data_IF_518958741423
#
_entry.id   IF_518958741423
#
_cell.length_a   1.000
_cell.length_b   1.000
_cell.length_c   1.000
_cell.angle_alpha   90.00
_cell.angle_beta   90.00
_cell.angle_gamma   90.00
#
_symmetry.space_group_name_H-M   'P 1'
#
loop_
_entity.id
_entity.type
_entity.pdbx_description
1 polymer ?
#
# COMPACT_ATOMS: atom_id res chain seq x y z
N UNK A 1 15.50 -34.42 15.54
CA UNK A 1 15.47 -33.92 14.03
C UNK A 1 15.40 -32.30 14.19
N UNK A 2 16.44 -31.94 13.14
CA UNK A 2 16.39 -30.69 12.86
C UNK A 2 15.55 -29.71 12.89
N UNK A 3 15.18 -28.67 12.98
CA UNK A 3 13.93 -27.35 12.96
C UNK A 3 13.62 -27.56 11.86
N UNK A 4 15.02 -27.94 10.36
CA UNK A 4 14.12 -27.86 8.77
C UNK A 4 13.93 -29.04 8.94
N UNK A 5 13.92 -29.98 8.87
CA UNK A 5 13.41 -31.13 8.81
C UNK A 5 11.66 -31.58 9.29
N UNK A 6 11.94 -31.25 10.95
CA UNK A 6 10.32 -30.88 10.85
C UNK A 6 9.63 -29.80 10.45
N UNK A 7 9.62 -29.36 9.69
CA UNK A 7 8.92 -27.72 8.93
C UNK A 7 8.84 -28.79 7.54
N UNK A 8 9.83 -29.82 7.15
CA UNK A 8 9.60 -30.27 5.71
C UNK A 8 8.79 -31.21 5.96
N UNK A 9 8.37 -32.13 7.27
CA UNK A 9 7.56 -33.08 7.30
C UNK A 9 6.55 -32.93 7.49
N UNK A 10 6.15 -31.26 8.26
CA UNK A 10 4.97 -31.19 8.57
C UNK A 10 4.24 -30.31 6.98
N UNK A 11 5.34 -30.06 6.39
CA UNK A 11 4.67 -29.46 4.88
C UNK A 11 4.07 -30.62 3.77
N UNK A 12 5.00 -31.94 3.90
CA UNK A 12 4.64 -33.10 3.30
C UNK A 12 3.03 -33.11 3.80
N UNK A 13 3.03 -33.40 4.66
CA UNK A 13 1.20 -34.20 5.52
C UNK A 13 0.33 -33.15 5.11
N UNK A 14 1.08 -31.31 5.00
CA UNK A 14 -0.37 -30.38 4.75
C UNK A 14 -0.04 -30.49 3.36
N UNK A 15 0.58 -30.80 2.07
CA UNK A 15 0.16 -31.13 1.21
C UNK A 15 -0.86 -31.94 0.89
N UNK A 16 -0.49 -33.08 1.33
CA UNK A 16 -1.33 -34.08 1.78
C UNK A 16 -2.85 -33.76 1.48
N UNK A 17 -2.84 -33.42 2.45
CA UNK A 17 -3.90 -32.69 2.92
C UNK A 17 -4.89 -32.13 1.71
N UNK A 18 -4.07 -30.57 1.46
CA UNK A 18 -4.40 -29.74 0.30
C UNK A 18 -4.87 -30.88 -1.03
N UNK A 19 -3.87 -31.64 -1.11
CA UNK A 19 -4.37 -32.70 -2.25
C UNK A 19 -5.73 -33.11 -2.84
N UNK A 20 -5.91 -33.54 -1.46
CA UNK A 20 -6.60 -34.03 -1.27
C UNK A 20 -8.45 -33.26 -1.87
N UNK A 21 -8.64 -31.81 -1.76
CA UNK A 21 -9.04 -30.95 -2.04
C UNK A 21 -8.73 -30.48 -3.84
N UNK A 22 -7.80 -30.84 -4.16
CA UNK A 22 -7.35 -30.79 -5.48
C UNK A 22 -6.44 -29.62 -6.07
N UNK A 23 -5.81 -29.08 -4.75
CA UNK A 23 -4.85 -27.76 -4.28
C UNK A 23 -3.86 -28.17 -4.59
N UNK A 24 -2.72 -27.61 -5.22
CA UNK A 24 -1.26 -27.38 -5.60
C UNK A 24 -0.57 -26.14 -5.01
N UNK A 25 -0.05 -26.98 -3.62
CA UNK A 25 0.64 -25.95 -2.36
C UNK A 25 2.12 -25.53 -2.96
N UNK A 26 2.54 -26.60 -3.94
CA UNK A 26 3.72 -26.36 -4.54
C UNK A 26 3.54 -24.92 -5.85
N UNK A 27 2.27 -25.36 -6.71
CA UNK A 27 2.18 -23.88 -7.26
C UNK A 27 1.73 -22.72 -6.70
N UNK A 28 1.13 -22.93 -5.59
CA UNK A 28 0.48 -21.90 -4.70
C UNK A 28 1.46 -20.76 -4.39
N UNK A 29 2.38 -21.44 -3.40
CA UNK A 29 3.93 -20.86 -3.25
C UNK A 29 4.64 -20.37 -4.14
N UNK A 30 4.91 -21.00 -5.67
CA UNK A 30 4.97 -20.30 -6.34
C UNK A 30 4.69 -19.14 -7.50
N UNK A 31 3.44 -18.89 -7.13
CA UNK A 31 2.42 -18.16 -7.35
C UNK A 31 2.36 -16.93 -6.42
N UNK A 32 2.47 -16.81 -5.29
CA UNK A 32 2.44 -15.94 -4.13
C UNK A 32 3.92 -15.45 -4.08
N UNK A 33 5.17 -15.99 -4.81
CA UNK A 33 6.70 -15.32 -4.98
C UNK A 33 6.53 -14.40 -6.00
N UNK A 34 5.81 -14.60 -6.52
CA UNK A 34 6.12 -13.52 -7.75
C UNK A 34 4.81 -12.53 -7.38
N UNK A 35 3.96 -12.36 -6.91
CA UNK A 35 3.37 -11.01 -6.22
C UNK A 35 4.32 -10.23 -5.60
N UNK A 36 4.17 -9.04 -6.50
CA UNK A 36 5.10 -7.91 -5.28
C UNK A 36 3.87 -7.22 -4.67
N UNK A 37 4.29 -6.68 -3.37
CA UNK A 37 3.69 -5.86 -2.75
C UNK A 37 4.43 -4.58 -1.97
N UNK A 38 4.14 -3.55 -2.32
CA UNK A 38 4.66 -2.64 -2.47
C UNK A 38 4.60 -1.56 -0.97
N UNK A 39 5.51 -1.41 -0.23
CA UNK A 39 5.98 -1.22 1.14
C UNK A 39 6.11 0.56 0.89
N UNK A 40 5.54 0.86 1.59
CA UNK A 40 5.13 2.43 2.03
C UNK A 40 6.16 3.16 2.73
N UNK A 41 7.14 3.71 2.66
CA UNK A 41 8.07 4.13 3.12
C UNK A 41 8.19 4.98 4.40
N UNK A 42 6.77 5.52 4.80
CA UNK A 42 6.88 6.62 5.69
C UNK A 42 6.50 6.00 6.62
N UNK A 43 6.21 4.56 6.69
CA UNK A 43 6.52 3.87 8.35
C UNK A 43 7.19 4.06 9.10
N UNK A 44 8.10 4.27 8.33
CA UNK A 44 10.06 4.30 9.02
C UNK A 44 10.52 5.89 10.14
N UNK A 45 9.41 6.57 9.48
CA UNK A 45 9.92 8.49 9.96
C UNK A 45 8.19 8.65 9.94
N UNK A 46 7.19 8.69 10.53
CA UNK A 46 5.90 8.98 11.00
C UNK A 46 5.66 10.07 10.18
N UNK A 47 5.49 9.88 8.42
CA UNK A 47 5.26 10.74 7.69
C UNK A 47 6.16 11.57 7.76
N UNK A 48 7.11 12.24 7.81
CA UNK A 48 8.31 13.20 8.39
C UNK A 48 8.87 13.88 6.81
N UNK A 49 9.13 12.90 6.42
CA UNK A 49 9.85 13.57 5.24
C UNK A 49 11.38 14.09 5.46
N UNK A 50 11.99 14.82 4.41
CA UNK A 50 13.13 15.04 4.59
C UNK A 50 13.39 16.81 3.93
N UNK A 51 12.34 17.19 4.15
CA UNK A 51 12.06 18.79 3.19
C UNK A 51 12.19 19.70 4.52
N UNK A 52 11.60 19.71 6.00
CA UNK A 52 11.98 20.36 6.85
C UNK A 52 12.02 19.88 8.59
N UNK A 53 12.88 20.10 9.05
CA UNK A 53 12.83 19.42 10.42
C UNK A 53 12.03 19.76 11.56
N UNK A 54 10.76 20.25 10.89
CA UNK A 54 8.91 20.91 11.82
C UNK A 54 8.53 19.75 11.86
N UNK A 55 8.41 18.40 11.08
CA UNK A 55 7.68 17.65 11.42
C UNK A 55 6.14 18.05 10.62
N UNK A 56 4.87 17.11 10.75
CA UNK A 56 3.63 17.36 10.36
C UNK A 56 3.03 18.08 10.65
N UNK A 57 2.62 18.98 10.04
CA UNK A 57 1.49 20.00 9.62
C UNK A 57 0.04 20.13 9.60
N UNK A 58 -0.90 19.47 10.19
CA UNK A 58 -2.02 19.78 9.29
C UNK A 58 -2.44 18.57 8.23
N UNK A 59 -3.32 19.01 7.60
CA UNK A 59 -3.74 17.76 6.26
C UNK A 59 -4.39 16.87 6.84
N UNK A 60 -4.67 16.29 8.07
CA UNK A 60 -5.59 15.04 8.38
C UNK A 60 -4.95 13.80 8.38
N UNK A 61 -3.65 14.42 8.50
CA UNK A 61 -2.19 13.14 8.34
C UNK A 61 -1.57 13.44 10.13
N UNK A 62 -1.66 12.17 11.08
CA UNK A 62 -0.79 12.29 12.11
C UNK A 62 -0.65 10.91 12.82
N UNK A 63 0.97 10.57 12.76
CA UNK A 63 1.07 9.37 13.45
C UNK A 63 1.13 9.56 14.83
N UNK A 64 0.50 8.28 15.34
CA UNK A 64 0.23 8.07 16.71
C UNK A 64 1.19 7.43 17.22
N UNK A 65 1.91 7.53 18.92
CA UNK A 65 3.10 6.80 19.35
C UNK A 65 4.14 7.81 19.22
N UNK A 66 5.07 7.34 20.03
CA UNK A 66 6.32 7.79 20.56
C UNK A 66 7.22 6.85 20.42
N UNK A 67 7.27 5.86 20.02
CA UNK A 67 8.16 4.41 19.71
C UNK A 67 9.44 4.98 19.38
N UNK A 68 10.83 4.77 19.91
CA UNK A 68 12.14 5.19 19.20
C UNK A 68 12.83 4.83 18.77
N UNK A 69 13.91 5.77 17.98
CA UNK A 69 14.45 5.21 16.38
C UNK A 69 14.04 5.54 15.39
N UNK A 70 13.06 6.45 15.26
CA UNK A 70 12.76 7.13 13.63
C UNK A 70 13.61 7.19 13.04
N UNK A 71 13.57 7.11 11.67
CA UNK A 71 14.26 7.43 10.73
C UNK A 71 14.37 8.95 10.37
N UNK A 72 15.64 9.71 10.63
CA UNK A 72 16.24 10.39 9.96
C UNK A 72 16.41 11.41 8.82
N UNK A 73 16.97 10.65 8.11
CA UNK A 73 17.44 10.62 6.83
C UNK A 73 17.08 9.39 6.09
N UNK A 74 17.21 9.85 4.65
CA UNK A 74 16.98 8.93 3.77
C UNK A 74 17.38 7.59 3.73
N UNK A 75 18.87 7.78 4.40
CA UNK A 75 20.04 6.73 4.46
C UNK A 75 19.57 5.69 5.66
N UNK A 76 19.37 6.43 6.48
CA UNK A 76 18.76 5.77 7.76
C UNK A 76 17.30 4.75 7.36
N UNK A 77 16.36 5.58 6.76
CA UNK A 77 15.11 5.00 5.82
C UNK A 77 15.39 4.12 5.16
N UNK A 78 16.30 3.97 3.94
CA UNK A 78 17.07 2.74 3.69
C UNK A 78 17.25 1.87 4.58
N UNK A 79 18.05 1.99 5.31
CA UNK A 79 18.76 0.72 6.15
C UNK A 79 17.44 0.15 7.18
N UNK A 80 16.83 0.87 7.37
CA UNK A 80 15.09 0.30 7.67
C UNK A 80 14.43 -0.43 7.11
N UNK A 81 14.23 -0.04 5.86
CA UNK A 81 13.86 -1.03 4.60
C UNK A 81 14.33 -2.53 4.64
N UNK A 82 15.68 -2.14 4.31
CA UNK A 82 16.71 -3.18 4.06
C UNK A 82 16.47 -4.20 5.05
N UNK A 83 16.18 -4.04 6.68
CA UNK A 83 15.96 -4.93 7.67
C UNK A 83 15.19 -5.26 7.41
N UNK A 84 13.64 -4.32 6.95
CA UNK A 84 12.15 -5.07 7.07
C UNK A 84 12.30 -6.42 5.67
N UNK A 85 13.06 -5.48 4.46
CA UNK A 85 12.85 -6.39 3.36
C UNK A 85 13.68 -7.79 3.32
N UNK A 86 14.54 -7.88 4.44
CA UNK A 86 15.14 -9.51 4.64
C UNK A 86 14.83 -10.60 5.48
N UNK A 87 13.43 -9.85 6.33
CA UNK A 87 12.33 -10.31 6.75
C UNK A 87 11.63 -10.93 6.27
N UNK A 88 11.05 -10.28 5.00
CA UNK A 88 9.06 -10.37 4.13
C UNK A 88 10.08 -11.54 3.27
N UNK A 89 9.36 -12.76 2.59
CA UNK A 89 9.09 -13.71 1.67
C UNK A 89 8.76 -12.86 0.62
N UNK A 90 9.51 -13.58 -0.39
CA UNK A 90 8.91 -12.85 -2.35
C UNK A 90 9.47 -11.67 -2.84
N UNK A 91 8.76 -11.30 -3.44
CA UNK A 91 8.97 -9.96 -4.25
C UNK A 91 8.38 -8.69 -3.89
N UNK A 92 9.39 -7.17 -3.69
CA UNK A 92 8.47 -6.20 -3.22
C UNK A 92 8.98 -5.08 -3.80
N UNK A 93 8.24 -3.95 -3.71
CA UNK A 93 8.26 -2.50 -4.24
C UNK A 93 8.47 -1.45 -2.81
N UNK A 94 8.82 -0.47 -3.60
CA UNK A 94 8.84 0.68 -2.47
C UNK A 94 7.91 1.45 -2.85
N UNK A 95 7.30 2.24 -2.44
CA UNK A 95 6.41 3.46 -2.75
C UNK A 95 6.94 4.99 -1.56
N UNK A 96 7.12 5.70 -2.54
CA UNK A 96 7.83 7.09 -1.94
C UNK A 96 6.36 8.15 -1.89
N UNK A 97 7.27 9.31 -1.43
CA UNK A 97 6.67 10.74 -1.02
C UNK A 97 6.89 11.58 -1.70
N UNK A 98 6.31 12.89 -2.16
CA UNK A 98 7.42 13.72 -2.78
C UNK A 98 8.55 14.15 -1.54
N UNK A 99 7.95 14.72 -0.54
CA UNK A 99 9.16 14.37 0.88
C UNK A 99 10.08 13.78 1.06
N UNK A 100 9.85 12.69 0.29
CA UNK A 100 11.57 11.98 0.76
C UNK A 100 12.51 12.08 -0.67
N UNK A 101 12.53 13.35 -1.16
CA UNK A 101 13.50 14.36 -2.20
C UNK A 101 14.81 14.54 -1.22
N UNK A 102 15.83 13.83 -1.50
CA UNK A 102 17.09 14.59 -1.56
C UNK A 102 17.77 15.63 -2.05
N UNK A 103 17.67 17.27 -1.57
CA UNK A 103 17.80 18.11 -1.96
C UNK A 103 19.59 18.59 -1.58
N UNK A 104 20.39 17.65 -1.08
CA UNK A 104 21.67 17.93 -0.57
C UNK A 104 21.89 19.37 0.33
N UNK A 105 20.26 19.47 1.10
CA UNK A 105 20.28 20.60 1.95
C UNK A 105 19.99 22.02 1.61
N UNK A 106 19.24 21.94 -0.20
CA UNK A 106 19.35 22.71 -0.49
C UNK A 106 17.69 23.17 -0.46
N UNK A 107 16.87 23.97 -0.07
CA UNK A 107 15.34 24.19 -0.35
C UNK A 107 14.99 24.27 -1.52
N UNK A 108 14.27 23.39 -2.23
CA UNK A 108 13.33 23.16 -3.33
C UNK A 108 11.85 23.07 -2.92
N UNK A 109 11.42 23.93 -3.97
CA UNK A 109 9.47 24.01 -3.37
C UNK A 109 9.03 22.71 -4.07
N UNK A 110 8.13 22.29 -3.92
CA UNK A 110 7.50 21.12 -4.54
C UNK A 110 6.99 21.00 -5.65
N UNK A 111 6.88 22.17 -6.39
CA UNK A 111 6.83 22.21 -7.68
C UNK A 111 7.87 22.06 -8.69
N UNK A 112 9.35 22.04 -7.98
CA UNK A 112 10.44 22.35 -8.79
C UNK A 112 10.76 21.00 -8.33
N UNK A 113 10.43 19.96 -7.84
CA UNK A 113 10.84 18.36 -7.49
C UNK A 113 11.31 18.04 -9.13
N UNK A 114 12.25 17.07 -9.13
CA UNK A 114 12.72 16.38 -10.25
C UNK A 114 13.16 15.51 -10.05
N UNK A 115 13.45 14.25 -11.56
CA UNK A 115 14.06 12.89 -10.95
C UNK A 115 15.29 12.74 -10.33
N UNK A 116 15.72 13.84 -10.50
CA UNK A 116 17.15 14.46 -9.84
C UNK A 116 17.64 13.99 -8.91
N UNK A 117 16.55 14.93 -7.77
CA UNK A 117 16.35 14.37 -6.05
C UNK A 117 15.84 13.05 -5.73
N UNK A 118 15.51 11.87 -6.13
CA UNK A 118 15.40 10.68 -6.19
C UNK A 118 16.55 9.77 -6.77
N UNK A 119 17.74 10.42 -7.28
CA UNK A 119 18.34 9.93 -8.33
C UNK A 119 19.53 8.43 -7.22
N UNK A 120 19.27 8.68 -5.74
CA UNK A 120 19.92 7.54 -4.71
C UNK A 120 18.98 6.63 -4.52
N UNK A 121 17.55 6.71 -4.36
CA UNK A 121 16.32 6.00 -4.58
C UNK A 121 16.35 5.18 -5.37
N UNK A 122 16.99 5.53 -6.81
CA UNK A 122 16.60 4.63 -7.76
C UNK A 122 17.86 3.76 -7.46
N UNK A 123 19.09 4.07 -7.47
CA UNK A 123 20.31 3.22 -7.69
C UNK A 123 20.24 2.28 -6.00
N UNK A 124 19.25 2.91 -5.53
CA UNK A 124 19.50 1.97 -4.09
C UNK A 124 18.31 0.73 -4.52
N UNK A 125 17.69 1.25 -5.63
CA UNK A 125 16.35 0.03 -5.47
C UNK A 125 16.59 -0.29 -6.89
N UNK A 126 17.50 -0.13 -7.57
CA UNK A 126 18.47 -0.97 -8.46
C UNK A 126 19.04 -2.25 -8.30
N UNK A 127 19.84 -1.63 -6.95
CA UNK A 127 20.75 -2.93 -6.21
C UNK A 127 20.41 -3.95 -5.83
N UNK A 128 19.03 -3.76 -5.20
CA UNK A 128 17.67 -4.73 -4.54
C UNK A 128 16.64 -5.12 -5.56
N UNK A 129 16.76 -4.91 -6.91
CA UNK A 129 15.61 -5.55 -7.78
C UNK A 129 14.67 -5.13 -7.16
N UNK A 130 14.50 -4.08 -6.93
CA UNK A 130 13.27 -3.48 -6.36
C UNK A 130 12.32 -2.33 -7.59
N UNK A 131 11.05 -2.40 -7.55
CA UNK A 131 9.97 -1.80 -8.20
C UNK A 131 10.17 -0.30 -7.22
N UNK A 132 9.78 0.98 -7.64
CA UNK A 132 9.20 2.02 -7.14
C UNK A 132 7.97 2.40 -7.48
N UNK A 133 6.85 2.81 -6.53
CA UNK A 133 6.29 3.57 -6.51
C UNK A 133 6.14 5.06 -5.84
N UNK A 134 5.15 5.78 -6.03
CA UNK A 134 5.27 7.73 -5.79
C UNK A 134 3.86 7.79 -5.44
N UNK A 135 3.68 8.51 -4.50
CA UNK A 135 2.93 9.44 -4.12
C UNK A 135 3.33 11.16 -4.20
N UNK A 136 2.34 11.45 -4.73
CA UNK A 136 2.83 13.11 -4.71
C UNK A 136 2.18 13.21 -2.91
N UNK A 137 2.69 14.56 -2.67
CA UNK A 137 2.57 15.18 -1.27
C UNK A 137 1.57 16.76 -0.83
N UNK A 138 0.26 16.23 -1.32
CA UNK A 138 -0.54 17.91 -1.09
C UNK A 138 -0.91 17.68 0.44
N UNK A 139 0.06 17.50 1.13
CA UNK A 139 0.00 18.28 2.34
C UNK A 139 0.77 18.50 3.38
N UNK A 140 0.79 18.98 4.45
CA UNK A 140 1.85 19.51 5.30
C UNK A 140 3.16 20.76 4.81
N UNK A 141 2.04 21.79 4.48
CA UNK A 141 3.15 22.66 3.79
C UNK A 141 2.10 23.79 3.61
N UNK A 142 2.59 25.21 3.87
CA UNK A 142 1.93 26.79 3.77
C UNK A 142 0.86 26.82 2.57
N UNK A 143 0.94 26.46 1.71
CA UNK A 143 -0.25 26.17 0.59
C UNK A 143 -1.05 25.44 0.88
N UNK A 144 -1.27 24.39 2.05
CA UNK A 144 -2.41 23.83 2.15
C UNK A 144 -3.05 24.18 3.45
N UNK A 145 -2.46 25.22 4.20
CA UNK A 145 -2.97 25.42 5.64
C UNK A 145 -4.45 25.93 5.22
N UNK A 146 -5.06 26.46 4.44
CA UNK A 146 -6.07 26.60 4.07
C UNK A 146 -7.12 25.65 3.89
N UNK A 147 -6.89 24.29 3.69
CA UNK A 147 -7.74 23.10 3.65
C UNK A 147 -7.99 22.85 2.35
N UNK A 148 -7.54 23.55 1.63
CA UNK A 148 -7.78 23.36 -0.14
C UNK A 148 -6.14 23.55 -0.81
N UNK A 149 -5.86 22.42 -1.44
CA UNK A 149 -4.70 22.09 -2.44
C UNK A 149 -5.45 22.31 -3.73
N UNK A 150 -5.49 20.78 -4.80
CA UNK A 150 -6.24 20.98 -6.25
C UNK A 150 -7.38 21.56 -6.21
N UNK A 151 -8.08 21.67 -5.14
CA UNK A 151 -9.43 21.81 -5.45
C UNK A 151 -9.31 23.57 -4.70
N UNK A 152 -8.80 24.26 -4.46
CA UNK A 152 -8.38 25.70 -4.12
C UNK A 152 -9.04 26.47 -4.97
N UNK A 153 -9.91 27.44 -4.25
CA UNK A 153 -10.22 28.68 -4.98
C UNK A 153 -9.45 29.83 -5.82
N UNK A 154 -8.15 29.72 -4.93
CA UNK A 154 -7.13 30.64 -5.38
C UNK A 154 -6.27 30.19 -6.45
N UNK A 155 -6.28 30.71 -7.53
CA UNK A 155 -5.87 29.94 -8.60
C UNK A 155 -3.80 29.74 -8.41
N UNK A 156 -3.34 30.73 -7.82
CA UNK A 156 -1.91 30.81 -7.55
C UNK A 156 -1.26 29.68 -6.67
N UNK A 157 -2.40 28.83 -5.21
CA UNK A 157 -2.48 27.89 -4.68
C UNK A 157 -2.73 26.78 -5.89
N UNK A 158 -4.10 26.91 -6.74
CA UNK A 158 -4.19 25.86 -7.22
C UNK A 158 -3.25 25.13 -8.31
N UNK A 159 -2.74 26.37 -9.24
CA UNK A 159 -1.32 25.77 -10.26
C UNK A 159 0.22 25.65 -9.54
N UNK A 160 0.43 26.10 -8.37
CA UNK A 160 0.94 25.38 -7.56
C UNK A 160 1.27 23.80 -7.11
N UNK A 161 0.08 23.29 -6.92
CA UNK A 161 -0.21 22.26 -6.82
C UNK A 161 -0.61 21.07 -7.78
N UNK A 162 -1.09 21.99 -9.26
CA UNK A 162 -0.88 20.90 -10.29
C UNK A 162 0.42 21.04 -10.94
N UNK A 163 1.37 22.32 -10.81
CA UNK A 163 2.72 22.07 -11.02
C UNK A 163 3.75 20.31 -10.24
N UNK A 164 3.14 20.19 -9.22
CA UNK A 164 3.60 19.81 -8.42
C UNK A 164 3.27 18.11 -8.58
N UNK A 165 1.97 17.97 -8.82
CA UNK A 165 1.41 17.14 -9.37
C UNK A 165 1.93 16.12 -11.03
N UNK A 166 2.22 17.48 -11.90
CA UNK A 166 3.14 17.14 -12.82
C UNK A 166 4.51 16.51 -13.02
N UNK A 167 4.98 17.33 -11.80
CA UNK A 167 6.53 17.32 -11.55
C UNK A 167 6.44 15.73 -11.02
N UNK A 168 5.42 15.40 -9.91
CA UNK A 168 5.56 13.64 -9.40
C UNK A 168 5.61 12.96 -11.03
N UNK A 169 4.29 13.00 -11.37
CA UNK A 169 4.58 12.33 -13.17
C UNK A 169 5.55 11.70 -13.45
N UNK A 170 6.29 12.55 -13.80
CA UNK A 170 7.73 12.91 -14.55
C UNK A 170 8.92 12.18 -13.32
N UNK A 171 8.86 12.05 -12.32
CA UNK A 171 9.54 11.25 -11.54
C UNK A 171 9.33 9.96 -11.70
N UNK A 172 8.26 9.88 -11.44
CA UNK A 172 7.67 8.47 -11.90
C UNK A 172 7.84 7.48 -12.48
N UNK A 173 7.85 8.13 -13.74
CA UNK A 173 8.50 7.90 -15.38
C UNK A 173 10.06 7.46 -15.11
N UNK A 174 10.39 8.13 -14.73
CA UNK A 174 12.10 8.11 -14.24
C UNK A 174 11.96 6.97 -13.59
N UNK A 175 11.31 6.65 -12.94
CA UNK A 175 11.34 5.06 -12.34
C UNK A 175 11.32 4.56 -12.61
N UNK A 176 9.78 4.34 -13.59
CA UNK A 176 10.15 3.14 -14.46
C UNK A 176 10.86 2.75 -15.56
N UNK A 177 11.28 3.68 -16.24
CA UNK A 177 12.52 3.52 -17.41
C UNK A 177 13.46 2.74 -16.83
N UNK A 178 14.06 3.53 -15.65
CA UNK A 178 15.55 3.59 -14.66
C UNK A 178 15.30 1.87 -13.94
N UNK A 179 14.33 1.23 -13.39
CA UNK A 179 13.94 0.18 -13.30
C UNK A 179 12.95 -0.73 -13.46
N UNK A 180 12.73 -0.71 -14.90
CA UNK A 180 12.23 -1.64 -16.30
C UNK A 180 10.85 -2.19 -15.44
N UNK A 181 9.99 -1.13 -14.77
CA UNK A 181 9.15 -1.93 -13.99
C UNK A 181 8.33 -0.64 -13.66
N UNK A 182 6.41 -0.27 -14.29
CA UNK A 182 5.95 0.63 -14.36
C UNK A 182 5.43 0.85 -12.65
N UNK A 183 6.05 2.30 -12.41
CA UNK A 183 5.64 3.36 -11.39
C UNK A 183 4.17 3.36 -11.36
N UNK A 184 3.34 3.28 -10.25
CA UNK A 184 2.22 3.65 -9.99
C UNK A 184 2.51 5.15 -9.29
N UNK A 185 1.87 6.21 -9.25
CA UNK A 185 1.61 7.42 -9.76
C UNK A 185 0.37 7.35 -8.77
N UNK A 186 0.39 7.74 -7.36
CA UNK A 186 -0.96 7.72 -6.85
C UNK A 186 -1.45 9.29 -6.40
N UNK A 187 -2.52 9.84 -6.60
CA UNK A 187 -3.05 10.91 -6.00
C UNK A 187 -3.68 11.33 -5.25
N UNK A 188 -3.31 12.06 -3.72
CA UNK A 188 -4.59 11.85 -2.59
C UNK A 188 -4.42 12.94 -2.32
N UNK A 189 -5.20 13.70 -1.78
CA UNK A 189 -5.52 15.32 -1.17
C UNK A 189 -6.75 15.03 -0.12
N UNK A 190 -6.25 16.08 1.20
CA UNK A 190 -6.74 16.36 2.23
C UNK A 190 -8.12 17.07 1.86
N UNK A 191 -8.09 17.36 0.98
CA UNK A 191 -8.99 18.86 0.95
C UNK A 191 -10.31 18.44 1.51
N UNK A 192 -11.06 19.13 2.26
CA UNK A 192 -12.22 19.44 2.48
C UNK A 192 -12.95 20.34 3.79
N UNK A 193 -13.99 20.40 3.98
CA UNK A 193 -14.56 21.38 5.43
C UNK A 193 -14.95 20.26 6.32
N UNK A 194 -14.62 21.78 7.70
CA UNK A 194 -14.82 20.59 8.95
C UNK A 194 -16.34 20.42 9.33
N UNK A 195 -17.22 21.77 8.61
CA UNK A 195 -18.40 21.36 9.23
C UNK A 195 -19.25 21.63 7.44
N UNK A 196 -20.31 21.75 7.51
CA UNK A 196 -21.19 21.62 5.91
C UNK A 196 -21.13 22.85 5.09
N UNK A 197 -20.64 22.28 3.97
CA UNK A 197 -21.06 23.83 2.73
C UNK A 197 -21.79 23.99 2.02
N UNK A 198 -22.22 24.96 2.29
CA UNK A 198 -23.43 25.18 1.30
C UNK A 198 -23.22 24.85 -0.42
N UNK A 199 -21.75 25.06 -0.89
CA UNK A 199 -21.64 24.88 -2.52
C UNK A 199 -20.58 23.75 -2.26
N UNK A 200 -20.88 22.41 -2.26
CA UNK A 200 -19.97 20.98 -2.86
C UNK A 200 -19.87 20.91 -4.14
N UNK A 201 -20.22 21.59 -5.00
CA UNK A 201 -19.83 21.55 -6.33
C UNK A 201 -18.49 22.01 -7.08
N UNK A 202 -18.59 23.40 -6.25
CA UNK A 202 -17.29 24.21 -7.30
C UNK A 202 -16.19 23.16 -7.11
N UNK A 203 -15.45 23.20 -5.11
CA UNK A 203 -14.76 22.23 -5.34
C UNK A 203 -14.37 21.44 -5.81
N UNK A 204 -14.92 20.25 -6.12
CA UNK A 204 -15.17 19.17 -7.29
C UNK A 204 -14.97 19.18 -8.62
N UNK A 205 -15.94 20.79 -8.95
CA UNK A 205 -15.44 20.86 -10.25
C UNK A 205 -14.04 21.49 -10.24
N UNK A 206 -13.29 22.62 -9.85
CA UNK A 206 -11.97 23.02 -9.62
C UNK A 206 -10.58 21.82 -9.66
N UNK A 207 -11.25 20.75 -8.08
CA UNK A 207 -10.56 19.29 -8.46
C UNK A 207 -10.37 18.84 -9.90
N UNK A 208 -11.48 18.60 -10.42
CA UNK A 208 -11.57 17.64 -11.96
C UNK A 208 -10.71 18.56 -13.16
N UNK A 209 -10.98 20.00 -12.86
CA UNK A 209 -10.23 20.60 -13.75
C UNK A 209 -8.42 20.48 -13.53
N UNK A 210 -8.09 20.40 -12.37
CA UNK A 210 -6.51 20.14 -11.26
C UNK A 210 -6.38 18.84 -12.04
N UNK A 211 -6.83 17.95 -12.20
CA UNK A 211 -6.73 16.79 -12.34
C UNK A 211 -6.28 16.43 -13.92
N UNK A 212 -7.10 16.95 -14.56
CA UNK A 212 -7.65 17.45 -16.06
C UNK A 212 -6.10 17.90 -16.74
N UNK A 213 -5.34 18.43 -15.84
CA UNK A 213 -4.23 19.11 -16.14
C UNK A 213 -3.01 18.65 -15.44
N UNK A 214 -2.87 17.72 -14.39
CA UNK A 214 -2.21 17.12 -14.04
C UNK A 214 -1.83 15.90 -15.54
N UNK A 215 -2.95 15.16 -15.80
CA UNK A 215 -2.67 14.55 -16.95
C UNK A 215 -3.44 14.17 -17.65
N UNK A 216 -2.84 15.70 -18.53
CA UNK A 216 -2.99 16.20 -19.81
C UNK A 216 -2.04 15.74 -20.54
N UNK A 217 -0.34 15.70 -20.37
CA UNK A 217 0.81 15.05 -20.69
C UNK A 217 0.74 13.50 -20.71
N UNK A 218 0.36 12.68 -22.26
CA UNK A 218 0.06 11.37 -22.15
C UNK A 218 1.81 10.73 -21.77
N UNK A 219 1.67 10.09 -20.59
CA UNK A 219 3.01 9.13 -20.30
C UNK A 219 2.69 7.55 -20.72
N UNK A 220 3.88 6.48 -20.99
CA UNK A 220 3.67 6.00 -21.68
C UNK A 220 3.43 4.94 -20.50
N UNK A 221 2.66 4.48 -20.45
CA UNK A 221 2.07 2.77 -19.64
C UNK A 221 2.95 1.81 -18.84
N UNK A 222 4.02 1.44 -20.09
CA UNK A 222 5.04 0.96 -19.63
C UNK A 222 5.80 1.02 -18.44
N UNK A 223 5.84 2.63 -18.58
CA UNK A 223 7.01 3.37 -17.33
C UNK A 223 5.72 3.77 -15.92
N UNK A 224 4.78 4.17 -16.14
CA UNK A 224 4.38 4.86 -15.57
C UNK A 224 2.18 4.83 -15.34
N UNK A 225 1.70 4.39 -14.48
CA UNK A 225 0.00 4.53 -13.94
C UNK A 225 -0.28 5.38 -13.57
N UNK A 226 -1.13 5.81 -13.80
CA UNK A 226 -1.89 7.33 -12.82
C UNK A 226 -3.22 6.67 -11.83
N UNK A 227 -3.04 6.43 -10.70
CA UNK A 227 -3.86 6.30 -10.17
C UNK A 227 -4.43 7.56 -8.92
N UNK A 228 -5.80 7.51 -8.70
CA UNK A 228 -6.38 8.32 -7.86
C UNK A 228 -6.97 7.90 -6.51
N UNK A 229 -6.97 8.48 -5.48
CA UNK A 229 -7.67 7.87 -4.16
C UNK A 229 -8.65 9.08 -3.84
N UNK A 230 -9.67 8.04 -3.38
CA UNK A 230 -10.71 8.80 -2.43
C UNK A 230 -10.49 8.72 -1.25
N UNK A 231 -11.47 9.21 0.13
CA UNK A 231 -11.21 9.86 1.31
C UNK A 231 -12.82 9.63 2.22
N UNK A 232 -12.58 9.06 3.03
CA UNK A 232 -13.84 9.68 3.76
C UNK A 232 -14.08 10.46 4.47
N UNK A 233 -13.42 10.63 5.33
CA UNK A 233 -13.37 12.09 6.19
C UNK A 233 -12.05 12.22 6.90
N UNK A 234 -11.29 12.98 7.54
CA UNK A 234 -10.53 13.74 8.27
C UNK A 234 -10.16 14.66 9.19
N UNK A 235 -9.00 14.86 9.64
CA UNK A 235 -9.17 16.26 10.53
C UNK A 235 -9.11 17.47 9.71
N UNK A 236 -10.22 18.04 9.57
CA UNK A 236 -10.25 19.28 8.87
C UNK A 236 -11.28 19.36 7.79
N UNK A 237 -12.05 18.13 7.58
CA UNK A 237 -12.62 17.20 6.45
C UNK A 237 -13.65 16.46 7.03
N UNK A 238 -14.06 16.74 8.25
CA UNK A 238 -14.84 15.92 8.75
C UNK A 238 -16.68 15.40 8.48
N UNK A 239 -17.09 16.82 7.84
CA UNK A 239 -18.28 16.68 7.33
C UNK A 239 -18.09 16.82 5.97
N UNK A 240 -17.35 17.21 5.29
CA UNK A 240 -17.24 17.10 3.64
C UNK A 240 -15.58 17.41 3.03
N UNK A 241 -15.66 16.24 2.55
CA UNK A 241 -14.34 15.51 1.57
C UNK A 241 -14.39 15.99 0.14
N UNK A 242 -13.75 16.64 -0.94
CA UNK A 242 -13.69 17.27 -1.59
C UNK A 242 -13.34 16.02 -2.85
N UNK A 243 -12.09 15.37 -2.46
CA UNK A 243 -12.18 14.11 -3.03
C UNK A 243 -12.85 12.51 -2.67
N UNK A 244 -14.05 12.71 -2.80
CA UNK A 244 -15.14 11.38 -2.04
C UNK A 244 -14.61 10.06 -3.02
N UNK A 245 -15.03 8.79 -2.99
CA UNK A 245 -15.01 7.59 -3.42
C UNK A 245 -15.88 8.10 -4.90
N UNK A 246 -16.71 8.64 -4.32
CA UNK A 246 -18.28 8.47 -5.79
C UNK A 246 -17.25 9.45 -6.89
N UNK A 247 -16.42 10.50 -6.58
CA UNK A 247 -16.20 11.61 -7.54
C UNK A 247 -14.55 10.47 -8.22
N UNK A 248 -13.63 10.14 -7.11
CA UNK A 248 -12.84 9.27 -8.24
C UNK A 248 -12.99 8.07 -8.85
N UNK A 249 -14.13 7.38 -8.02
CA UNK A 249 -15.00 6.53 -9.12
C UNK A 249 -15.02 7.06 -10.87
N UNK A 250 -15.68 7.91 -10.69
CA UNK A 250 -16.37 8.72 -12.01
C UNK A 250 -15.72 8.94 -12.80
N UNK A 251 -14.20 9.65 -12.31
CA UNK A 251 -13.21 10.83 -12.68
C UNK A 251 -12.30 9.27 -13.25
N UNK A 252 -11.71 8.15 -12.69
CA UNK A 252 -11.23 6.80 -12.90
C UNK A 252 -12.01 6.04 -14.10
N UNK A 253 -13.03 5.76 -14.38
CA UNK A 253 -13.61 5.50 -15.17
C UNK A 253 -13.81 6.38 -16.50
N UNK A 254 -14.27 7.42 -16.14
CA UNK A 254 -14.28 8.82 -17.46
C UNK A 254 -12.79 8.57 -18.19
N UNK A 255 -11.56 8.52 -17.47
CA UNK A 255 -10.30 9.23 -18.03
C UNK A 255 -9.12 7.60 -17.40
N UNK A 256 -9.77 6.54 -17.73
CA UNK A 256 -9.06 5.62 -17.50
C UNK A 256 -7.60 5.22 -16.55
N UNK A 257 -8.03 5.80 -15.47
CA UNK A 257 -7.03 5.97 -14.47
C UNK A 257 -7.46 4.89 -13.79
N UNK A 258 -6.16 4.13 -12.79
CA UNK A 258 -6.51 2.92 -11.68
C UNK A 258 -6.99 4.26 -10.49
N UNK A 259 -8.21 3.59 -9.86
CA UNK A 259 -8.72 3.87 -8.90
C UNK A 259 -8.13 3.04 -7.50
N UNK A 260 -7.58 3.90 -6.61
CA UNK A 260 -7.03 3.29 -5.63
C UNK A 260 -8.15 3.10 -4.52
N UNK A 261 -8.56 1.58 -3.92
CA UNK A 261 -9.00 1.25 -2.87
C UNK A 261 -8.27 1.22 -2.03
N UNK A 262 -8.45 2.51 -0.98
CA UNK A 262 -7.58 2.06 0.40
C UNK A 262 -8.54 0.93 1.67
N UNK A 263 -8.11 0.53 2.22
CA UNK A 263 -9.01 -0.50 2.96
C UNK A 263 -9.81 0.24 4.02
N UNK A 264 -8.86 1.40 4.46
CA UNK A 264 -9.16 2.12 5.61
C UNK A 264 -9.90 3.46 5.21
N UNK A 265 -9.67 3.95 3.91
CA UNK A 265 -10.96 4.87 3.41
C UNK A 265 -12.54 4.97 3.49
N UNK A 266 -12.87 3.87 4.00
CA UNK A 266 -14.45 3.57 3.66
C UNK A 266 -14.92 3.60 5.02
N UNK A 267 -16.11 3.59 5.21
CA UNK A 267 -17.24 3.16 6.69
C UNK A 267 -16.65 1.76 7.33
N UNK A 268 -16.10 1.64 8.32
CA UNK A 268 -16.38 0.37 8.83
C UNK A 268 -17.34 -0.82 8.52
N UNK A 269 -18.38 -0.40 7.81
CA UNK A 269 -19.57 -1.51 7.55
C UNK A 269 -19.66 -1.77 6.52
N UNK A 270 -18.26 -0.98 5.37
CA UNK A 270 -18.52 -1.41 4.02
C UNK A 270 -17.00 -2.78 3.72
N UNK A 271 -17.76 -3.68 3.03
CA UNK A 271 -17.15 -4.39 2.61
C UNK A 271 -16.20 -4.02 1.41
N UNK A 272 -14.69 -3.62 1.83
CA UNK A 272 -13.58 -3.58 0.27
C UNK A 272 -13.57 -4.22 -0.56
N UNK A 273 -13.56 -5.33 0.01
CA UNK A 273 -13.41 -7.13 -0.83
C UNK A 273 -14.78 -7.17 -2.28
N UNK A 274 -16.09 -6.27 -1.66
CA UNK A 274 -17.17 -6.34 -3.02
C UNK A 274 -17.41 -5.28 -3.85
N UNK A 275 -16.00 -4.21 -3.49
CA UNK A 275 -15.73 -3.52 -4.21
C UNK A 275 -14.80 -3.67 -5.92
N UNK A 276 -13.66 -4.73 -5.26
CA UNK A 276 -12.90 -4.94 -6.15
C UNK A 276 -13.42 -5.61 -7.58
N UNK A 277 -14.48 -6.46 -7.77
CA UNK A 277 -15.11 -7.30 -8.94
C UNK A 277 -15.92 -6.05 -9.81
N UNK A 278 -16.12 -4.89 -8.77
CA UNK A 278 -17.46 -4.25 -9.41
C UNK A 278 -16.52 -3.18 -10.18
N UNK A 279 -15.55 -2.72 -9.42
CA UNK A 279 -14.46 -1.28 -10.38
C UNK A 279 -14.42 -2.17 -11.13
N UNK A 280 -13.31 -3.62 -11.36
CA UNK A 280 -12.48 -4.21 -12.35
C UNK A 280 -14.01 -4.62 -13.15
N UNK A 281 -14.74 -4.57 -13.72
CA UNK A 281 -15.49 -4.64 -15.10
C UNK A 281 -15.56 -3.22 -15.55
N UNK A 282 -15.04 -1.87 -14.96
CA UNK A 282 -14.96 -0.73 -16.11
C UNK A 282 -13.63 -0.28 -16.07
N UNK A 283 -12.38 -1.04 -15.00
CA UNK A 283 -11.53 0.06 -15.00
C UNK A 283 -10.41 -1.61 -15.82
N UNK A 284 -9.46 -1.80 -16.31
CA UNK A 284 -8.42 -2.64 -16.35
C UNK A 284 -7.26 -2.70 -15.48
N UNK A 285 -6.96 -1.96 -14.52
CA UNK A 285 -6.24 -2.10 -13.16
C UNK A 285 -6.68 -1.29 -12.46
N UNK A 286 -6.48 -1.39 -10.66
CA UNK A 286 -6.53 -0.97 -10.00
C UNK A 286 -5.55 -0.95 -8.90
N UNK A 287 -5.57 0.29 -8.19
CA UNK A 287 -4.40 0.05 -7.12
C UNK A 287 -4.98 -0.47 -5.87
N UNK A 288 -4.40 -0.75 -4.81
CA UNK A 288 -5.00 -1.59 -3.56
C UNK A 288 -4.10 -0.70 -2.43
N UNK A 289 -5.05 -0.17 -1.66
CA UNK A 289 -3.85 0.23 -0.71
C UNK A 289 -4.54 -0.56 0.52
N UNK A 290 -3.83 -1.04 1.50
CA UNK A 290 -4.21 -2.16 2.59
C UNK A 290 -3.66 -1.51 3.62
N UNK A 291 -4.90 -1.34 4.10
CA UNK A 291 -4.54 -1.05 5.78
C UNK A 291 -5.42 -1.50 6.85
N UNK A 292 -5.72 -1.21 8.19
CA UNK A 292 -6.96 -1.33 8.79
C UNK A 292 -7.38 -0.19 9.75
N UNK A 293 -8.52 -0.23 9.37
CA UNK A 293 -9.18 0.40 10.06
C UNK A 293 -10.29 0.11 11.34
N UNK A 294 -10.06 0.77 12.31
CA UNK A 294 -10.60 0.30 13.60
C UNK A 294 -11.86 0.56 13.85
N UNK A 295 -12.16 1.72 13.42
CA UNK A 295 -13.59 2.01 13.52
C UNK A 295 -14.04 3.46 12.73
N UNK A 296 -12.71 4.09 12.01
CA UNK A 296 -12.90 5.04 11.62
C UNK A 296 -11.37 5.05 10.40
N UNK A 297 -11.30 5.54 9.50
CA UNK A 297 -10.17 6.08 8.63
C UNK A 297 -8.64 6.29 9.77
N UNK A 298 -8.09 5.31 10.38
CA UNK A 298 -7.01 5.48 11.59
C UNK A 298 -5.64 4.49 11.27
N UNK A 299 -5.53 4.01 9.67
CA UNK A 299 -4.57 3.48 9.15
C UNK A 299 -3.47 2.67 10.52
N UNK A 300 -4.00 1.80 11.04
CA UNK A 300 -3.60 0.79 11.72
C UNK A 300 -2.57 -0.32 11.03
N UNK A 301 -1.65 -0.57 11.80
CA UNK A 301 -1.09 -2.35 11.24
C UNK A 301 -1.67 -2.74 10.39
N UNK A 302 -1.34 -3.71 9.12
CA UNK A 302 -2.26 -4.54 8.65
C UNK A 302 -2.19 -6.07 9.42
N UNK A 303 -2.92 -6.74 10.02
CA UNK A 303 -3.64 -8.44 10.46
C UNK A 303 -4.27 -8.98 10.07
N UNK A 304 -3.82 -10.00 9.93
CA UNK A 304 -4.67 -11.05 9.61
C UNK A 304 -6.21 -11.43 10.00
N UNK A 305 -6.84 -10.72 9.50
CA UNK A 305 -8.28 -10.17 9.38
C UNK A 305 -9.49 -11.02 8.72
N UNK A 306 -10.36 -10.86 9.02
CA UNK A 306 -11.32 -11.53 8.08
C UNK A 306 -11.83 -10.59 6.72
N UNK A 307 -11.40 -9.53 7.06
CA UNK A 307 -11.31 -8.33 5.75
C UNK A 307 -10.22 -8.55 5.23
N UNK A 308 -9.41 -8.57 5.50
CA UNK A 308 -7.95 -8.96 4.58
C UNK A 308 -8.02 -10.29 4.11
N UNK A 309 -8.44 -11.29 4.66
CA UNK A 309 -8.91 -12.41 3.96
C UNK A 309 -10.02 -12.54 3.04
N UNK A 310 -10.51 -11.68 2.84
CA UNK A 310 -12.34 -11.37 2.17
C UNK A 310 -11.17 -10.93 0.60
N UNK A 311 -10.52 -9.33 1.15
CA UNK A 311 -10.15 -8.99 0.35
C UNK A 311 -9.05 -9.78 -0.89
N UNK A 312 -8.28 -10.86 -0.09
CA UNK A 312 -7.42 -11.75 -0.84
C UNK A 312 -7.60 -12.79 -1.41
N UNK A 313 -9.15 -13.54 -0.56
CA UNK A 313 -9.92 -13.97 -1.75
C UNK A 313 -10.85 -13.38 -2.99
N UNK A 314 -11.24 -12.49 -3.07
CA UNK A 314 -11.59 -12.09 -4.00
C UNK A 314 -10.67 -11.60 -5.13
N UNK A 315 -9.19 -10.76 -4.89
CA UNK A 315 -8.26 -10.84 -6.00
C UNK A 315 -7.49 -12.47 -6.34
N UNK A 316 -7.60 -13.50 -5.79
CA UNK A 316 -7.37 -14.78 -6.27
C UNK A 316 -8.71 -14.93 -6.85
N UNK A 317 -9.70 -15.53 -6.22
CA UNK A 317 -11.09 -16.29 -6.94
C UNK A 317 -11.42 -15.52 -8.39
N UNK A 318 -11.08 -14.24 -8.70
CA UNK A 318 -10.87 -13.29 -9.42
C UNK A 318 -10.70 -13.57 -10.58
N UNK A 319 -9.40 -14.13 -10.25
CA UNK A 319 -8.13 -14.11 -11.39
C UNK A 319 -7.33 -12.66 -11.60
N UNK A 320 -7.45 -12.02 -10.20
CA UNK A 320 -6.96 -10.01 -10.83
C UNK A 320 -5.92 -10.32 -10.44
N UNK A 321 -5.06 -11.11 -10.19
CA UNK A 321 -3.60 -10.86 -9.99
C UNK A 321 -2.32 -10.10 -10.54
N UNK A 322 -2.91 -10.33 -11.89
CA UNK A 322 -1.93 -8.82 -12.60
C UNK A 322 -3.17 -7.60 -13.10
N UNK A 323 -4.23 -7.46 -12.49
CA UNK A 323 -4.83 -6.55 -12.40
C UNK A 323 -4.99 -5.94 -11.53
N UNK A 324 -4.56 -6.67 -9.67
CA UNK A 324 -4.52 -5.13 -8.65
C UNK A 324 -3.37 -5.18 -8.39
N UNK A 325 -3.27 -3.81 -8.33
CA UNK A 325 -1.78 -3.19 -7.71
C UNK A 325 -1.38 -3.65 -6.38
N UNK A 326 -0.79 -4.02 -5.74
CA UNK A 326 -0.94 -4.41 -3.82
C UNK A 326 0.13 -3.42 -3.21
N UNK A 327 -0.66 -2.62 -2.63
CA UNK A 327 0.30 -1.81 -1.32
C UNK A 327 0.07 -1.86 -0.40
N UNK A 328 0.92 -1.34 0.60
CA UNK A 328 0.14 -1.23 1.79
C UNK A 328 0.18 0.30 2.42
N UNK A 329 -0.94 0.57 3.02
CA UNK A 329 -1.04 1.91 3.58
C UNK A 329 -1.03 2.40 4.83
N UNK A 330 -0.02 2.27 5.65
CA UNK A 330 -0.56 2.47 7.38
C UNK A 330 0.74 3.33 8.16
N UNK A 331 0.60 3.96 9.15
CA UNK A 331 1.54 4.54 9.70
C UNK A 331 1.14 4.61 11.35
N UNK A 332 2.61 3.89 12.18
CA UNK A 332 2.23 3.62 13.58
C UNK A 332 3.35 3.61 14.13
N UNK A 333 3.33 4.49 15.33
CA UNK A 333 4.45 5.29 16.12
C UNK A 333 4.28 4.60 17.32
N UNK A 334 3.43 3.34 17.80
CA UNK A 334 3.60 2.88 18.73
C UNK A 334 4.12 1.86 18.83
N UNK A 335 5.31 1.34 18.05
CA UNK A 335 5.89 0.05 18.14
C UNK A 335 6.88 0.34 17.22
N UNK A 336 7.75 -0.97 17.26
CA UNK A 336 9.15 -0.77 16.47
C UNK A 336 8.39 -0.82 14.89
N UNK A 337 8.90 0.50 14.24
CA UNK A 337 8.26 0.72 13.14
C UNK A 337 8.68 -0.12 11.57
N UNK A 338 10.00 -1.11 12.08
CA UNK A 338 10.23 -2.21 10.74
C UNK A 338 9.67 -3.20 11.21
N UNK A 339 9.24 -3.53 12.74
CA UNK A 339 7.97 -4.67 12.90
C UNK A 339 7.13 -4.86 12.17
N UNK A 340 6.75 -3.34 12.20
CA UNK A 340 5.38 -2.82 12.05
C UNK A 340 4.95 -3.52 10.09
N UNK A 341 6.53 -2.97 9.13
CA UNK A 341 6.44 -3.08 8.62
C UNK A 341 6.51 -4.79 7.69
N UNK A 342 7.32 -5.62 8.64
CA UNK A 342 6.85 -6.97 8.72
C UNK A 342 5.69 -7.45 9.22
N UNK A 343 5.09 -7.16 10.01
CA UNK A 343 3.91 -7.38 9.94
C UNK A 343 2.90 -7.20 9.21
N UNK A 344 2.86 -6.19 8.65
CA UNK A 344 1.49 -5.95 7.70
C UNK A 344 1.94 -6.94 6.32
N UNK A 345 3.61 -6.66 6.03
CA UNK A 345 3.67 -7.71 4.84
C UNK A 345 3.38 -8.59 4.84
N UNK A 346 3.56 -9.38 6.15
CA UNK A 346 3.53 -10.60 6.23
C UNK A 346 2.43 -11.23 6.45
N UNK A 347 1.49 -10.50 7.08
CA UNK A 347 0.18 -10.82 7.20
C UNK A 347 -0.79 -10.68 5.66
N UNK A 348 -0.43 -9.79 4.69
CA UNK A 348 -0.88 -9.48 3.53
C UNK A 348 -0.65 -10.97 2.93
N UNK A 349 0.87 -11.87 2.57
CA UNK A 349 1.57 -12.21 1.90
C UNK A 349 0.73 -13.63 2.71
N UNK A 350 0.21 -14.07 3.64
CA UNK A 350 -0.28 -14.77 4.37
C UNK A 350 -1.92 -14.73 4.01
N UNK A 351 -2.39 -13.89 3.68
CA UNK A 351 -3.84 -13.85 3.49
C UNK A 351 -4.06 -14.24 2.16
N UNK A 352 -3.32 -14.29 1.40
CA UNK A 352 -3.13 -14.45 -0.52
C UNK A 352 -2.47 -15.81 -0.03
N UNK A 353 -1.72 -16.31 0.77
CA UNK A 353 -1.79 -17.76 0.17
C UNK A 353 -2.75 -18.82 0.78
N UNK A 354 -3.37 -18.17 2.19
CA UNK A 354 -5.30 -19.01 2.40
C UNK A 354 -5.50 -19.09 0.91
N UNK A 355 -5.59 -17.92 0.29
CA UNK A 355 -6.83 -17.59 -0.70
C UNK A 355 -6.14 -18.81 -1.96
N UNK A 356 -4.99 -18.63 -2.36
CA UNK A 356 -4.42 -19.38 -3.27
C UNK A 356 -4.33 -20.68 -2.91
N UNK A 357 -4.77 -20.98 -1.38
CA UNK A 357 -4.87 -22.86 -0.92
C UNK A 357 -6.19 -22.91 -0.88
N UNK A 358 -7.27 -22.11 -1.66
CA UNK A 358 -8.51 -22.55 -2.05
C UNK A 358 -8.76 -23.55 -3.04
N UNK A 359 -9.75 -24.44 -3.29
CA UNK A 359 -10.13 -25.35 -3.90
C UNK A 359 -11.01 -24.52 -4.55
N UNK A 360 -10.97 -23.10 -5.59
CA UNK A 360 -11.40 -22.39 -6.26
C UNK A 360 -12.53 -22.49 -7.19
N UNK A 361 -12.04 -24.08 -8.04
CA UNK A 361 -13.17 -24.79 -8.94
C UNK A 361 -13.68 -25.91 -8.29
N UNK A 362 -13.53 -26.08 -6.87
CA UNK A 362 -14.61 -27.01 -6.69
C UNK A 362 -15.80 -26.03 -6.12
N UNK A 363 -15.50 -25.15 -5.07
CA UNK A 363 -16.51 -24.21 -4.77
C UNK A 363 -17.43 -23.14 -6.19
N UNK A 364 -16.89 -23.23 -6.89
CA UNK A 364 -17.74 -22.86 -8.40
C UNK A 364 -18.72 -23.67 -9.00
N UNK A 365 -17.75 -25.32 -8.94
CA UNK A 365 -18.77 -26.36 -9.48
C UNK A 365 -19.75 -26.47 -8.23
N UNK A 366 -20.23 -26.37 -6.50
CA UNK A 366 -21.27 -25.73 -5.79
C UNK A 366 -21.90 -24.86 -5.71
N UNK A 367 -21.63 -23.66 -6.46
CA UNK A 367 -22.19 -22.75 -6.59
C UNK A 367 -23.21 -22.66 -7.73
N UNK A 368 -22.84 -23.66 -9.14
CA UNK A 368 -23.16 -23.94 -10.22
C UNK A 368 -24.53 -25.11 -10.30
N UNK A 369 -24.49 -25.88 -9.20
CA UNK A 369 -25.14 -26.83 -9.05
C UNK A 369 -26.54 -26.39 -7.77
N UNK A 370 -25.98 -25.27 -7.17
CA UNK A 370 -26.96 -25.20 -6.46
C UNK A 370 -26.60 -25.40 -5.17
N UNK A 371 -25.88 -26.08 -4.74
CA UNK A 371 -25.03 -26.76 -3.58
C UNK A 371 -24.55 -25.45 -2.49
N UNK A 372 -25.30 -24.88 -2.23
CA UNK A 372 -25.08 -23.67 -1.41
C UNK A 372 -24.23 -24.43 0.02
N UNK A 373 -25.24 -25.66 0.67
CA UNK A 373 -24.72 -26.36 2.08
C UNK A 373 -23.16 -26.77 1.87
N UNK A 374 -23.18 -27.50 0.79
CA UNK A 374 -21.82 -27.63 0.27
C UNK A 374 -20.83 -27.09 0.32
N UNK A 375 -20.93 -26.08 -0.40
CA UNK A 375 -19.94 -24.82 -0.04
C UNK A 375 -19.31 -24.35 0.75
N UNK A 376 -20.62 -23.83 1.43
CA UNK A 376 -20.44 -23.54 3.39
C UNK A 376 -19.70 -24.12 4.38
N UNK A 377 -20.09 -25.58 4.06
CA UNK A 377 -19.29 -26.19 4.97
C UNK A 377 -17.69 -26.79 4.19
N UNK A 378 -17.30 -26.92 3.08
CA UNK A 378 -16.17 -26.42 2.34
C UNK A 378 -15.60 -25.65 2.75
N UNK A 379 -15.78 -24.47 2.67
CA UNK A 379 -15.26 -23.00 3.52
C UNK A 379 -14.63 -23.29 4.66
N UNK A 380 -15.70 -23.56 5.40
CA UNK A 380 -15.43 -23.92 7.17
C UNK A 380 -14.33 -24.75 7.20
N UNK A 381 -14.57 -26.09 6.96
CA UNK A 381 -13.20 -26.71 7.12
C UNK A 381 -12.10 -26.21 6.00
N UNK A 382 -12.00 -25.62 5.04
CA UNK A 382 -10.68 -24.91 4.74
C UNK A 382 -10.24 -24.30 5.62
N UNK A 383 -10.64 -23.70 6.66
CA UNK A 383 -10.54 -22.72 7.88
C UNK A 383 -9.52 -23.67 8.65
N UNK A 384 -9.24 -24.81 8.35
CA UNK A 384 -8.51 -25.32 9.89
C UNK A 384 -7.93 -26.28 9.00
N UNK A 385 -7.24 -26.47 7.71
CA UNK A 385 -6.28 -26.66 7.16
C UNK A 385 -4.92 -26.12 7.44
N UNK A 386 -3.76 -27.12 7.40
CA UNK A 386 -2.44 -26.78 7.50
C UNK A 386 -1.97 -26.07 6.93
N UNK A 387 -2.71 -24.45 6.35
CA UNK A 387 -2.02 -23.07 5.71
C UNK A 387 -0.54 -22.50 6.52
N UNK A 388 -0.50 -22.79 7.66
CA UNK A 388 0.87 -22.54 8.34
C UNK A 388 1.70 -23.06 8.68
N UNK A 389 1.88 -24.97 8.07
CA UNK A 389 2.58 -25.68 8.08
C UNK A 389 3.64 -24.88 6.40
N UNK A 390 2.22 -24.91 5.52
CA UNK A 390 2.62 -24.52 3.84
C UNK A 390 3.50 -23.12 3.68
N UNK A 391 3.03 -21.91 4.90
CA UNK A 391 3.32 -20.69 4.99
C UNK A 391 4.85 -20.87 5.72
N UNK A 392 5.62 -21.85 6.62
CA UNK A 392 6.32 -22.22 7.17
C UNK A 392 7.82 -22.70 6.44
N UNK A 393 7.17 -23.54 5.19
CA UNK A 393 8.24 -24.09 4.36
C UNK A 393 8.21 -22.97 3.37
N UNK A 394 7.24 -21.91 2.88
CA UNK A 394 7.62 -21.26 1.95
C UNK A 394 8.52 -20.27 2.44
N UNK A 395 8.54 -19.66 3.81
CA UNK A 395 9.58 -18.91 4.48
C UNK A 395 10.97 -19.69 3.99
N UNK A 396 11.20 -20.99 4.82
CA UNK A 396 12.30 -21.77 4.53
C UNK A 396 12.40 -21.22 3.12
N UNK A 397 11.96 -21.78 2.35
CA UNK A 397 12.48 -22.12 0.48
C UNK A 397 12.81 -20.32 0.33
N UNK A 398 12.56 -19.25 0.84
CA UNK A 398 12.65 -17.90 0.63
C UNK A 398 13.94 -17.42 1.67
N UNK A 399 14.62 -18.29 2.29
CA UNK A 399 15.57 -17.78 3.40
C UNK A 399 15.34 -16.73 4.39
N UNK A 400 13.96 -16.88 4.77
CA UNK A 400 13.84 -15.67 6.06
C UNK A 400 13.47 -16.70 6.70
N UNK A 401 13.25 -16.07 7.93
CA UNK A 401 13.18 -16.48 9.34
C UNK A 401 11.56 -16.94 9.52
N UNK A 402 11.24 -18.19 10.16
CA UNK A 402 10.10 -18.65 10.34
C UNK A 402 9.76 -18.59 11.25
N UNK A 403 8.13 -18.10 11.49
CA UNK A 403 7.60 -18.16 12.96
C UNK A 403 7.73 -17.10 13.38
N UNK A 404 8.10 -16.47 14.60
CA UNK A 404 8.29 -15.00 15.22
C UNK A 404 9.44 -14.82 15.18
N UNK A 405 10.58 -16.25 15.02
CA UNK A 405 11.71 -15.58 14.89
C UNK A 405 12.70 -14.46 14.35
N UNK A 406 12.01 -14.11 12.73
CA UNK A 406 12.21 -12.64 12.86
C UNK A 406 11.95 -11.39 13.59
N UNK A 407 11.44 -11.41 14.87
CA UNK A 407 11.04 -10.69 15.70
C UNK A 407 13.02 -10.31 16.84
N UNK A 408 13.64 -11.51 16.81
CA UNK A 408 14.99 -11.41 17.18
C UNK A 408 15.71 -10.34 16.52
N UNK A 409 15.67 -10.59 15.09
CA UNK A 409 16.73 -10.17 14.02
C UNK A 409 16.18 -8.17 14.76
N UNK A 410 14.76 -7.93 14.42
CA UNK A 410 14.79 -6.78 14.85
C UNK A 410 15.09 -6.15 15.81
N UNK A 411 15.19 -6.89 17.17
CA UNK A 411 15.36 -6.40 18.49
C UNK A 411 16.63 -6.15 17.94
N UNK A 412 17.62 -7.40 17.84
CA UNK A 412 18.87 -7.08 17.23
C UNK A 412 19.40 -5.67 16.70
N UNK A 413 18.45 -4.98 15.71
CA UNK A 413 18.34 -3.96 14.82
C UNK A 413 18.14 -2.77 15.85
N UNK A 414 17.37 -2.94 16.26
CA UNK A 414 16.71 -2.12 17.76
C UNK A 414 18.32 -1.58 18.72
N UNK A 415 18.64 -2.96 19.25
CA UNK A 415 19.79 -2.36 20.18
C UNK A 415 20.97 -1.94 19.33
N UNK A 416 21.12 -2.46 17.91
CA UNK A 416 22.72 -1.93 17.19
C UNK A 416 22.21 -0.94 16.43
N UNK A 417 21.26 -0.42 16.60
CA UNK A 417 21.15 0.80 15.54
C UNK A 417 20.11 1.80 16.03
N UNK A 418 18.95 1.31 16.20
CA UNK A 418 17.65 2.60 16.46
C UNK A 418 17.72 3.18 17.73
N UNK A 419 18.19 2.16 18.70
CA UNK A 419 18.75 2.94 20.19
C UNK A 419 20.19 3.96 20.30
N UNK A 420 20.68 4.27 19.40
CA UNK A 420 21.54 5.43 18.70
C UNK A 420 21.02 6.22 18.34
N UNK A 421 19.52 6.52 17.59
CA UNK A 421 18.73 7.26 17.26
C UNK A 421 17.99 8.21 18.41
N UNK A 422 18.98 9.58 18.40
CA UNK A 422 18.11 10.39 19.47
C UNK A 422 16.83 10.23 19.19
N UNK A 423 15.99 10.50 20.72
CA UNK A 423 14.90 10.40 20.84
C UNK A 423 14.68 12.41 20.38
N UNK A 424 13.64 11.70 19.03
CA UNK A 424 12.94 13.03 18.03
C UNK A 424 12.32 14.05 18.71
#
# INVERSE_FOLDING_TARGET
MSATAAIEQAYALARERYAAFGVDTDRAAAVLREIPISLHCWQGDDVGGFENNQGLTGGGIQATGNYPGKARSADELRADLDQALRLIPGRHRVNLHAIYAETSGRPVERDQLGPEHFARWIDWARSRSLGLDFNGTFFSHPLAAAGFTLSSRDEGVRRFWVRHGIACRKIAERFGRELGSPCVTNVWIPDGFKDLPADRQTPRAILKRSLDEIFAEPIDPRYQRDAVEGKLFGIGSESYVVGSHEFYLGYAVANRKLLCLDSGHFHPTEAVADKISSVLLYLDEILLHVSRGVRWDSDHVVILSDELRAIAEEVVRGDYLQRVRLGLDFFDASINRVAAWVIGARCLLKGLLIALLEPTALLREYEAAGDYTGRLALLEELKTLPSGAVWDYYCLRQDVPIGPAWLEDVRAYERSVLARRAPG
#
